data_IF_184633422678
#
_entry.id   IF_184633422678
#
_cell.length_a   1.000
_cell.length_b   1.000
_cell.length_c   1.000
_cell.angle_alpha   90.00
_cell.angle_beta   90.00
_cell.angle_gamma   90.00
#
_symmetry.space_group_name_H-M   'P 1'
#
loop_
_entity.id
_entity.type
_entity.pdbx_description
1 polymer ?
#
# COMPACT_ATOMS: atom_id res chain seq x y z
N UNK A 1 2.02 -25.26 -7.89
CA UNK A 1 2.09 -23.81 -8.95
C UNK A 1 3.10 -22.86 -8.06
N UNK A 2 3.75 -22.49 -8.72
CA UNK A 2 4.89 -21.54 -8.38
C UNK A 2 4.12 -19.88 -8.48
N UNK A 3 3.05 -19.63 -8.03
CA UNK A 3 2.40 -18.55 -8.02
C UNK A 3 3.43 -17.05 -7.27
N UNK A 4 3.97 -16.72 -8.18
CA UNK A 4 4.86 -15.28 -7.62
C UNK A 4 3.62 -14.41 -7.38
N UNK A 5 3.55 -14.00 -6.10
CA UNK A 5 2.51 -12.94 -5.36
C UNK A 5 2.74 -11.91 -6.07
N UNK A 6 2.33 -11.08 -6.45
CA UNK A 6 2.28 -9.71 -7.05
C UNK A 6 2.37 -8.40 -6.19
N UNK A 7 2.89 -7.28 -6.15
CA UNK A 7 3.05 -6.01 -5.13
C UNK A 7 1.29 -5.43 -5.24
N UNK A 8 0.79 -6.03 -6.12
CA UNK A 8 -1.16 -5.69 -6.19
C UNK A 8 -1.47 -6.73 -4.66
N UNK A 9 -1.09 -8.09 -4.77
CA UNK A 9 -1.91 -9.02 -4.14
C UNK A 9 -1.64 -9.23 -2.87
N UNK A 10 -0.35 -8.51 -2.65
CA UNK A 10 0.34 -8.06 -1.05
C UNK A 10 -0.53 -6.67 -0.48
N UNK A 11 -0.51 -5.62 -1.37
CA UNK A 11 -1.53 -4.66 -0.49
C UNK A 11 -2.92 -5.61 -0.73
N UNK A 12 -3.27 -6.15 -1.76
CA UNK A 12 -4.76 -6.42 -1.08
C UNK A 12 -4.63 -7.48 0.27
N UNK A 13 -3.85 -8.27 0.14
CA UNK A 13 -3.59 -9.19 1.87
C UNK A 13 -3.89 -8.50 3.07
N UNK A 14 -2.76 -7.21 3.09
CA UNK A 14 -2.76 -6.11 4.15
C UNK A 14 -3.96 -5.54 4.42
N UNK A 15 -4.68 -5.15 3.18
CA UNK A 15 -5.73 -4.34 3.06
C UNK A 15 -6.94 -5.64 4.09
N UNK A 16 -6.87 -6.41 3.58
CA UNK A 16 -7.78 -7.77 4.25
C UNK A 16 -7.72 -8.10 5.29
N UNK A 17 -6.41 -8.11 6.02
CA UNK A 17 -5.71 -8.65 7.04
C UNK A 17 -6.55 -7.65 8.09
N UNK A 18 -6.74 -6.19 7.66
CA UNK A 18 -6.77 -4.69 8.69
C UNK A 18 -8.39 -4.28 8.93
N UNK A 19 -9.11 -4.53 7.36
CA UNK A 19 -10.40 -4.54 7.47
C UNK A 19 -11.67 -5.03 7.31
N UNK A 20 -11.03 -6.59 6.82
CA UNK A 20 -11.81 -7.56 6.57
C UNK A 20 -12.93 -6.93 5.55
N UNK A 21 -12.43 -6.45 4.02
CA UNK A 21 -13.28 -5.90 3.21
C UNK A 21 -13.94 -6.86 2.97
N UNK A 22 -13.52 -8.01 2.97
CA UNK A 22 -14.59 -9.34 2.33
C UNK A 22 -15.22 -9.21 0.58
N UNK A 23 -14.62 -8.12 0.03
CA UNK A 23 -14.92 -7.89 -1.22
C UNK A 23 -13.72 -7.44 -2.26
N UNK A 24 -14.31 -7.64 -3.49
CA UNK A 24 -12.55 -7.15 -4.38
C UNK A 24 -12.53 -5.42 -4.29
N UNK A 25 -11.58 -5.89 -3.91
CA UNK A 25 -10.75 -3.78 -4.17
C UNK A 25 -10.18 -3.19 -5.52
N UNK A 26 -11.11 -2.26 -6.02
CA UNK A 26 -10.53 -2.16 -7.25
C UNK A 26 -9.53 -1.02 -6.84
N UNK A 27 -8.01 -1.08 -8.24
CA UNK A 27 -7.40 -0.62 -7.88
C UNK A 27 -7.23 1.25 -8.40
N UNK A 28 -8.66 1.45 -9.02
CA UNK A 28 -9.24 2.97 -9.41
C UNK A 28 -10.11 3.41 -7.76
N UNK A 29 -10.33 2.61 -6.96
CA UNK A 29 -11.00 3.20 -5.55
C UNK A 29 -9.72 3.66 -4.57
N UNK A 30 -10.40 4.73 -3.72
CA UNK A 30 -9.25 5.58 -2.70
C UNK A 30 -9.54 4.88 -1.96
N UNK A 31 -8.90 5.22 -0.91
CA UNK A 31 -8.93 5.15 0.81
C UNK A 31 -10.20 5.15 1.11
N UNK A 32 -10.72 6.28 1.18
CA UNK A 32 -11.75 7.30 1.96
C UNK A 32 -12.79 5.96 1.41
N UNK A 33 -13.46 6.16 -0.04
CA UNK A 33 -14.08 5.27 -0.79
C UNK A 33 -13.97 3.53 -0.24
N UNK A 34 -12.87 2.86 0.28
CA UNK A 34 -12.94 1.39 1.33
C UNK A 34 -13.24 1.91 2.23
N UNK A 35 -13.59 2.77 2.73
CA UNK A 35 -13.87 3.15 4.14
C UNK A 35 -12.64 2.69 5.33
N UNK A 36 -11.05 3.16 4.90
CA UNK A 36 -9.95 3.47 5.78
C UNK A 36 -10.00 4.30 5.91
N UNK A 37 -9.79 4.70 7.61
CA UNK A 37 -9.49 5.59 8.09
C UNK A 37 -8.23 5.70 8.36
N UNK A 38 -7.64 6.80 8.97
CA UNK A 38 -6.13 7.30 9.45
C UNK A 38 -5.29 6.25 10.20
N UNK A 39 -6.01 6.04 10.85
CA UNK A 39 -5.57 4.69 11.81
C UNK A 39 -5.22 3.17 11.14
N UNK A 40 -6.67 2.58 10.35
CA UNK A 40 -6.22 1.75 9.25
C UNK A 40 -5.36 2.29 8.67
N UNK A 41 -5.24 3.27 7.52
CA UNK A 41 -4.29 3.77 6.60
C UNK A 41 -2.79 3.10 7.66
N UNK A 42 -2.51 3.49 8.69
CA UNK A 42 -1.33 3.24 9.16
C UNK A 42 -0.64 1.99 9.20
N UNK A 43 -1.58 1.05 10.02
CA UNK A 43 -1.60 0.09 9.45
C UNK A 43 -1.16 -0.55 8.33
N UNK A 44 -2.09 -0.59 7.70
CA UNK A 44 -1.71 -1.01 6.20
C UNK A 44 -0.57 -0.81 5.90
N UNK A 45 -0.06 0.47 5.72
CA UNK A 45 1.28 0.85 5.50
C UNK A 45 2.41 -0.31 6.22
N UNK A 46 1.90 -0.10 7.04
CA UNK A 46 3.32 -0.58 8.15
C UNK A 46 3.24 -2.44 7.76
N UNK A 47 2.03 -3.05 7.43
CA UNK A 47 2.00 -4.22 7.15
C UNK A 47 2.63 -4.61 5.74
N UNK A 48 2.70 -3.54 5.07
CA UNK A 48 2.94 -3.87 3.27
C UNK A 48 4.54 -3.11 3.82
N UNK A 49 5.18 -2.60 4.42
CA UNK A 49 6.59 -2.48 4.85
C UNK A 49 7.35 -3.63 4.98
N UNK A 50 6.11 -4.61 6.28
CA UNK A 50 6.80 -5.80 6.63
C UNK A 50 7.09 -6.85 5.51
N UNK A 51 5.75 -6.54 4.67
CA UNK A 51 5.26 -7.96 3.60
C UNK A 51 6.32 -7.78 2.87
N UNK A 52 6.78 -7.07 1.99
CA UNK A 52 7.48 -6.28 0.88
C UNK A 52 9.14 -6.29 1.59
N UNK A 53 9.02 -5.93 2.59
CA UNK A 53 10.75 -5.53 3.14
C UNK A 53 10.95 -4.11 2.06
N UNK A 54 10.20 -2.93 2.17
CA UNK A 54 10.58 -1.95 1.71
C UNK A 54 9.85 -0.53 2.79
N UNK A 55 10.72 0.86 2.58
CA UNK A 55 10.57 1.88 3.35
C UNK A 55 9.41 2.93 3.02
N UNK A 56 8.58 3.25 3.57
CA UNK A 56 7.26 4.13 2.86
C UNK A 56 7.72 5.29 3.76
N UNK A 57 8.29 6.49 2.70
CA UNK A 57 8.44 7.89 3.16
C UNK A 57 7.32 8.62 4.19
N UNK A 58 7.42 8.95 5.54
CA UNK A 58 6.84 9.50 6.56
C UNK A 58 5.96 10.49 5.74
N UNK A 59 6.50 11.05 4.63
CA UNK A 59 5.17 12.08 3.99
C UNK A 59 4.40 11.55 3.57
N UNK A 60 4.73 9.85 3.09
CA UNK A 60 3.38 8.98 2.81
C UNK A 60 2.56 8.36 3.64
N UNK A 61 3.18 8.36 4.78
CA UNK A 61 2.10 7.60 6.03
C UNK A 61 1.30 8.61 6.49
N UNK A 62 1.04 10.24 5.75
CA UNK A 62 -0.10 11.28 6.16
C UNK A 62 -1.61 10.65 5.28
N UNK A 63 -1.96 10.43 6.21
CA UNK A 63 -3.45 9.73 5.54
C UNK A 63 -3.39 10.55 4.48
N UNK A 64 -4.17 10.37 3.33
CA UNK A 64 -4.24 10.61 1.72
C UNK A 64 -5.93 10.29 1.46
N UNK A 65 -6.90 10.58 2.24
CA UNK A 65 -8.05 10.14 1.67
C UNK A 65 -8.51 9.75 0.51
N UNK A 66 -7.81 10.69 -0.91
CA UNK A 66 -8.49 10.71 -1.90
C UNK A 66 -7.18 9.95 -2.45
N UNK A 67 -6.30 9.65 -2.06
CA UNK A 67 -5.30 8.69 -3.41
C UNK A 67 -5.87 7.55 -3.69
N UNK A 68 -5.50 7.20 -4.76
CA UNK A 68 -6.22 5.75 -5.54
C UNK A 68 -5.14 4.66 -4.90
N UNK A 69 -5.95 3.59 -4.64
CA UNK A 69 -5.06 2.74 -4.11
C UNK A 69 -3.88 1.66 -5.53
N UNK A 70 -4.56 2.18 -6.54
CA UNK A 70 -3.39 1.56 -8.03
C UNK A 70 -2.01 2.81 -8.21
N UNK A 71 -2.08 4.04 -7.29
CA UNK A 71 -1.32 5.56 -7.22
C UNK A 71 -0.45 4.68 -5.98
N UNK A 72 -1.25 4.41 -5.06
CA UNK A 72 -0.05 3.54 -3.87
C UNK A 72 0.61 2.30 -4.69
N UNK A 73 -0.07 1.62 -4.79
CA UNK A 73 0.47 0.11 -5.92
C UNK A 73 1.84 0.73 -6.71
N UNK A 74 1.63 1.56 -7.31
CA UNK A 74 2.66 2.18 -8.65
C UNK A 74 4.09 2.91 -7.65
N UNK A 75 3.56 3.49 -6.38
CA UNK A 75 4.30 4.21 -5.60
C UNK A 75 5.09 2.88 -5.16
N UNK A 76 4.52 2.07 -4.39
CA UNK A 76 5.72 0.41 -3.69
C UNK A 76 6.26 0.06 -4.66
N UNK A 77 6.06 -0.20 -6.06
CA UNK A 77 6.31 -0.67 -7.26
C UNK A 77 7.75 0.19 -7.51
N UNK A 78 8.30 1.26 -7.22
CA UNK A 78 9.23 2.19 -7.34
C UNK A 78 9.73 2.06 -6.16
N UNK A 79 9.75 2.22 -4.88
CA UNK A 79 9.90 1.30 -4.09
C UNK A 79 11.07 0.46 -4.05
N UNK A 80 10.35 -0.81 -4.45
CA UNK A 80 11.02 -1.70 -4.97
C UNK A 80 12.23 -2.22 -6.31
N UNK A 81 11.67 -1.07 -7.37
CA UNK A 81 12.68 -1.22 -8.20
C UNK A 81 14.07 -0.42 -8.16
N UNK A 82 13.94 0.26 -7.01
CA UNK A 82 15.44 1.06 -6.67
C UNK A 82 15.27 2.61 -7.34
N UNK A 83 13.87 3.04 -7.40
CA UNK A 83 13.68 4.44 -7.80
C UNK A 83 13.85 5.17 -6.31
N UNK A 84 15.19 4.37 -5.59
CA UNK A 84 14.90 4.91 -3.89
C UNK A 84 16.06 6.51 -4.48
N UNK A 85 15.41 7.65 -5.03
CA UNK A 85 15.73 8.88 -4.63
C UNK A 85 15.90 9.55 -3.00
N UNK A 86 16.84 9.02 -2.69
CA UNK A 86 17.15 9.13 -1.28
C UNK A 86 18.35 9.66 -1.37
N UNK A 87 19.08 11.11 -1.73
CA UNK A 87 20.06 11.90 -1.50
C UNK A 87 21.57 11.11 -0.66
N UNK A 88 22.47 10.97 -0.88
CA UNK A 88 23.33 11.12 0.25
C UNK A 88 24.18 12.14 0.59
N UNK A 89 23.68 12.22 2.18
CA UNK A 89 24.89 13.57 2.58
C UNK A 89 24.77 13.34 3.97
#
# INVERSE_FOLDING_TARGET
MSGMITVEQRILQAVDKIMACGTPIPMDQTWFELGVNSIDYIKIMVEIENELDVEIDDERLAYGPSELIGDFRDYVVSLIKGESGHETD
#
